data_IF_965954990180
#
_entry.id   IF_965954990180
#
_cell.length_a   1.000
_cell.length_b   1.000
_cell.length_c   1.000
_cell.angle_alpha   90.00
_cell.angle_beta   90.00
_cell.angle_gamma   90.00
#
_symmetry.space_group_name_H-M   'P 1'
#
loop_
_entity.id
_entity.type
_entity.pdbx_description
1 polymer ?
#
# COMPACT_ATOMS: atom_id res chain seq x y z
N UNK A 1 1.96 -14.84 23.19
CA UNK A 1 1.62 -15.49 22.24
C UNK A 1 1.29 -14.85 21.06
N UNK A 2 0.07 -13.96 21.22
CA UNK A 2 -0.44 -13.12 20.30
C UNK A 2 0.74 -12.46 19.34
N UNK A 3 1.28 -11.68 20.28
CA UNK A 3 2.24 -10.74 19.57
C UNK A 3 3.23 -11.10 18.13
N UNK A 4 4.28 -12.39 18.89
CA UNK A 4 4.58 -13.35 18.23
C UNK A 4 4.46 -14.24 17.18
N UNK A 5 3.19 -14.32 16.87
CA UNK A 5 2.29 -14.31 15.91
C UNK A 5 1.92 -13.64 14.98
N UNK A 6 1.77 -12.53 15.05
CA UNK A 6 1.70 -10.93 14.41
C UNK A 6 3.14 -10.51 13.93
N UNK A 7 4.38 -11.15 14.74
CA UNK A 7 5.54 -10.59 14.03
C UNK A 7 6.28 -11.57 13.16
N UNK A 8 5.58 -12.99 12.97
CA UNK A 8 5.72 -13.92 12.20
C UNK A 8 5.05 -13.52 10.87
N UNK A 9 3.57 -13.16 10.85
CA UNK A 9 2.91 -13.07 9.71
C UNK A 9 3.55 -12.04 9.36
N UNK A 10 4.36 -10.90 9.51
CA UNK A 10 4.58 -9.65 8.88
C UNK A 10 6.07 -10.21 8.71
N UNK A 11 6.85 -10.80 8.99
CA UNK A 11 8.05 -11.30 8.16
C UNK A 11 7.54 -12.08 7.30
N UNK A 12 6.79 -13.43 7.08
CA UNK A 12 6.66 -14.02 5.92
C UNK A 12 6.08 -13.58 5.00
N UNK A 13 5.30 -12.17 4.94
CA UNK A 13 4.58 -11.33 4.31
C UNK A 13 5.45 -10.43 3.35
N UNK A 14 5.94 -10.11 4.15
CA UNK A 14 7.33 -9.02 4.24
C UNK A 14 8.78 -10.48 2.95
N UNK A 15 8.80 -11.06 3.27
CA UNK A 15 9.93 -12.25 2.25
C UNK A 15 9.06 -12.90 1.29
N UNK A 16 7.44 -12.73 1.20
CA UNK A 16 7.19 -12.97 -0.16
C UNK A 16 7.12 -11.88 -0.54
N UNK A 17 6.85 -10.63 -0.77
CA UNK A 17 7.39 -9.66 -1.21
C UNK A 17 8.48 -9.13 -2.03
N UNK A 18 9.73 -9.50 -1.10
CA UNK A 18 10.75 -9.45 -1.07
C UNK A 18 11.57 -10.47 -2.21
N UNK A 19 11.24 -12.25 -2.15
CA UNK A 19 11.35 -13.44 -3.17
C UNK A 19 10.68 -13.59 -4.35
N UNK A 20 9.21 -13.65 -4.01
CA UNK A 20 8.17 -13.54 -5.33
C UNK A 20 8.93 -12.83 -6.64
N UNK A 21 9.47 -13.38 -7.75
CA UNK A 21 9.55 -12.98 -8.98
C UNK A 21 8.77 -11.97 -9.54
N UNK A 22 7.37 -12.35 -9.50
CA UNK A 22 6.09 -11.42 -10.05
C UNK A 22 5.85 -10.52 -8.95
N UNK A 23 6.60 -10.25 -7.67
CA UNK A 23 6.36 -9.20 -7.03
C UNK A 23 6.50 -7.59 -7.11
N UNK A 24 5.07 -7.02 -6.65
CA UNK A 24 5.05 -5.75 -7.45
C UNK A 24 6.32 -5.07 -6.92
N UNK A 25 6.95 -5.39 -5.60
CA UNK A 25 7.68 -5.31 -5.03
C UNK A 25 9.41 -5.70 -4.92
N UNK A 26 9.48 -6.46 -5.76
CA UNK A 26 10.83 -7.06 -5.72
C UNK A 26 11.64 -6.36 -6.43
N UNK A 27 13.26 -6.49 -5.65
CA UNK A 27 14.35 -5.41 -5.79
C UNK A 27 13.35 -3.99 -4.90
N UNK A 28 12.55 -3.64 -4.75
CA UNK A 28 12.53 -2.10 -3.70
C UNK A 28 12.18 -2.72 -2.45
N UNK A 29 12.54 -3.99 -1.92
CA UNK A 29 12.63 -4.17 -0.69
C UNK A 29 14.71 -4.18 0.00
N UNK A 30 14.34 -4.34 0.82
CA UNK A 30 15.85 -4.47 2.07
C UNK A 30 15.62 -5.27 3.02
N UNK A 31 16.09 -6.62 3.27
CA UNK A 31 15.80 -7.44 4.50
C UNK A 31 16.83 -6.59 5.91
N UNK A 32 17.85 -6.53 5.56
CA UNK A 32 19.09 -5.94 6.61
C UNK A 32 19.15 -4.86 7.18
N UNK A 33 19.23 -3.68 6.18
CA UNK A 33 19.81 -2.36 6.40
C UNK A 33 18.81 -1.54 5.63
N UNK A 34 18.56 -0.39 6.23
CA UNK A 34 18.38 0.76 5.06
C UNK A 34 19.23 0.87 3.86
N UNK A 35 18.46 1.16 3.22
CA UNK A 35 19.40 1.08 1.59
C UNK A 35 18.81 2.91 0.69
N UNK A 36 19.38 2.76 -0.21
CA UNK A 36 18.85 3.90 -0.67
C UNK A 36 17.59 3.30 -1.96
N UNK A 37 16.61 4.15 -1.68
CA UNK A 37 15.41 3.81 -2.47
C UNK A 37 15.12 2.11 -2.08
N UNK A 38 14.59 1.91 -0.97
CA UNK A 38 14.24 0.41 -0.85
C UNK A 38 13.46 0.90 0.78
N UNK A 39 12.41 -0.24 0.61
CA UNK A 39 12.23 -0.45 2.05
C UNK A 39 12.62 -1.39 2.60
N UNK A 40 12.96 -1.07 4.16
CA UNK A 40 13.24 -1.68 4.95
C UNK A 40 12.40 -2.52 5.99
N UNK A 41 12.63 -4.23 5.99
CA UNK A 41 11.90 -4.79 7.04
C UNK A 41 11.09 -3.42 8.32
N UNK A 42 12.04 -3.05 8.62
CA UNK A 42 11.84 -2.38 10.12
C UNK A 42 10.13 -1.12 9.47
N UNK A 43 10.30 -0.96 8.48
CA UNK A 43 9.46 0.40 7.43
C UNK A 43 8.02 -0.63 7.28
N UNK A 44 8.17 -1.69 6.48
CA UNK A 44 7.25 -2.10 6.22
C UNK A 44 6.32 -3.17 7.27
N UNK A 45 7.23 -3.59 8.21
CA UNK A 45 6.64 -4.14 9.28
C UNK A 45 5.40 -3.26 10.13
N UNK A 46 6.76 -2.10 10.47
CA UNK A 46 5.62 -0.60 11.02
C UNK A 46 4.22 -0.64 9.97
N UNK A 47 4.20 -0.22 8.81
CA UNK A 47 3.01 -0.12 7.84
C UNK A 47 1.95 -0.67 7.99
N UNK A 48 2.24 -2.39 7.83
CA UNK A 48 1.55 -3.27 7.58
C UNK A 48 0.96 -3.55 9.09
N UNK A 49 1.50 -3.73 10.24
CA UNK A 49 1.12 -3.89 11.38
C UNK A 49 -0.34 -3.47 11.78
N UNK A 50 -1.10 -2.20 11.75
CA UNK A 50 -2.01 -1.67 12.00
C UNK A 50 -3.07 -2.15 10.96
N UNK A 51 -2.64 -2.86 9.82
CA UNK A 51 -3.71 -3.88 8.61
C UNK A 51 -3.64 -4.94 9.16
N UNK A 52 -3.45 -5.58 10.07
CA UNK A 52 -3.43 -7.23 10.72
C UNK A 52 -4.99 -7.65 10.83
N UNK A 53 -5.65 -6.35 11.76
CA UNK A 53 -6.94 -6.54 12.22
C UNK A 53 -7.80 -6.25 10.96
N UNK A 54 -7.63 -6.01 10.50
CA UNK A 54 -8.54 -5.84 8.80
C UNK A 54 -8.30 -7.72 8.26
N UNK A 55 -7.12 -8.47 7.84
CA UNK A 55 -6.83 -9.60 8.00
C UNK A 55 -7.29 -10.98 9.31
N UNK A 56 -7.75 -10.61 10.19
CA UNK A 56 -8.29 -11.33 11.23
C UNK A 56 -8.50 -12.97 10.46
N UNK A 57 -9.16 -13.01 10.01
CA UNK A 57 -9.16 -14.48 9.45
C UNK A 57 -8.66 -14.89 8.09
N UNK A 58 -7.54 -14.21 7.95
CA UNK A 58 -6.53 -14.59 6.33
C UNK A 58 -5.46 -14.74 6.60
N UNK A 59 -4.69 -15.70 5.99
CA UNK A 59 -3.73 -16.28 6.03
C UNK A 59 -2.41 -15.05 5.28
N UNK A 60 -1.39 -15.78 5.36
CA UNK A 60 0.06 -15.25 4.61
C UNK A 60 -0.01 -14.89 3.34
N UNK A 61 -0.50 -16.01 2.71
CA UNK A 61 -1.04 -15.88 0.97
C UNK A 61 -2.46 -14.93 0.72
N UNK A 62 -3.12 -15.13 1.30
CA UNK A 62 -4.30 -13.83 1.80
C UNK A 62 -4.03 -12.79 1.25
N UNK A 63 -3.34 -12.55 2.28
CA UNK A 63 -2.66 -10.71 2.78
C UNK A 63 -1.50 -10.58 1.76
N UNK A 64 -0.94 -11.23 1.25
CA UNK A 64 -0.07 -11.11 0.40
C UNK A 64 -0.46 -10.30 -1.11
N UNK A 65 -1.37 -11.52 -1.48
CA UNK A 65 -2.30 -11.39 -2.35
C UNK A 65 -2.86 -10.13 -2.83
N UNK A 66 -3.94 -9.67 -1.77
CA UNK A 66 -4.42 -8.46 -1.38
C UNK A 66 -3.48 -7.07 -1.61
N UNK A 67 -2.70 -7.47 -0.71
CA UNK A 67 -1.77 -6.19 -0.79
C UNK A 67 -0.74 -6.28 -1.81
N UNK A 68 -0.55 -7.23 -3.16
CA UNK A 68 0.07 -7.03 -4.45
C UNK A 68 -1.00 -6.24 -5.24
N UNK A 69 -1.94 -6.91 -5.07
CA UNK A 69 -3.11 -6.62 -5.66
C UNK A 69 -3.31 -4.92 -5.68
N UNK A 70 -2.89 -4.06 -4.55
CA UNK A 70 -2.93 -3.29 -4.36
C UNK A 70 -1.94 -2.46 -4.70
N UNK A 71 -0.60 -2.59 -4.46
CA UNK A 71 0.46 -2.34 -5.23
C UNK A 71 0.21 -1.76 -6.46
N UNK A 72 0.24 -3.30 -7.27
CA UNK A 72 -0.17 -3.27 -8.56
C UNK A 72 -0.96 -2.05 -9.41
N UNK A 73 -1.90 -1.98 -8.55
CA UNK A 73 -3.18 -0.69 -8.69
C UNK A 73 -2.46 0.65 -8.54
N UNK A 74 -1.10 0.66 -7.41
CA UNK A 74 -0.98 1.57 -6.92
C UNK A 74 0.33 2.27 -8.24
N UNK A 75 0.90 1.16 -8.64
CA UNK A 75 2.07 1.48 -9.39
C UNK A 75 1.06 1.84 -10.93
N UNK A 76 0.21 1.53 -11.51
CA UNK A 76 -0.46 2.11 -12.35
C UNK A 76 -1.34 3.09 -12.67
N UNK A 77 -1.20 3.16 -11.02
CA UNK A 77 -2.13 5.39 -10.85
C UNK A 77 -0.79 5.95 -10.80
N UNK A 78 0.90 5.62 -10.15
CA UNK A 78 1.61 6.66 -10.14
C UNK A 78 2.56 6.49 -11.72
N UNK A 79 2.29 5.55 -12.55
CA UNK A 79 3.18 5.32 -13.99
C UNK A 79 1.75 6.61 -14.97
N UNK A 80 0.71 6.72 -14.20
CA UNK A 80 -0.10 8.36 -15.12
C UNK A 80 0.67 9.22 -14.39
N UNK A 81 1.10 9.29 -14.02
CA UNK A 81 1.56 10.97 -12.98
C UNK A 81 3.35 11.33 -12.73
N UNK A 82 3.90 10.15 -13.24
CA UNK A 82 5.84 10.06 -13.28
C UNK A 82 6.28 8.76 -14.20
N UNK A 83 6.91 9.03 -14.29
CA UNK A 83 8.18 7.98 -15.52
C UNK A 83 8.92 7.39 -14.08
N UNK A 84 9.06 7.31 -12.73
CA UNK A 84 9.75 6.60 -12.18
C UNK A 84 8.83 6.29 -10.72
N UNK A 85 7.94 5.59 -10.60
CA UNK A 85 6.52 5.61 -9.57
C UNK A 85 7.57 4.64 -8.32
N UNK A 86 9.04 3.66 -8.61
CA UNK A 86 9.72 3.20 -7.76
C UNK A 86 10.25 4.04 -6.22
N UNK A 87 10.60 5.20 -6.73
CA UNK A 87 10.90 6.54 -6.10
C UNK A 87 10.39 6.83 -5.37
N UNK A 88 9.17 6.68 -5.66
CA UNK A 88 7.87 7.62 -5.07
C UNK A 88 7.61 6.63 -3.70
N UNK A 89 7.37 5.41 -4.08
CA UNK A 89 6.83 3.75 -3.34
C UNK A 89 7.94 3.82 -2.42
N UNK A 90 9.03 3.88 -2.37
CA UNK A 90 10.12 3.59 -1.76
C UNK A 90 10.57 4.81 -0.63
N UNK A 91 10.23 5.84 -0.60
CA UNK A 91 9.93 6.72 0.33
C UNK A 91 9.04 6.49 1.81
N UNK A 92 9.42 6.12 2.76
CA UNK A 92 8.78 5.76 3.86
C UNK A 92 7.68 6.57 4.37
N UNK A 93 7.62 7.74 4.11
CA UNK A 93 6.53 8.40 4.61
C UNK A 93 5.34 8.58 3.46
N UNK A 94 6.17 8.00 2.13
CA UNK A 94 4.81 7.96 1.04
C UNK A 94 4.25 6.30 1.33
N UNK A 95 5.33 5.08 1.55
CA UNK A 95 4.89 3.59 1.82
C UNK A 95 4.05 3.88 3.01
N UNK A 96 4.15 4.32 4.11
CA UNK A 96 3.05 4.47 5.07
C UNK A 96 1.79 4.81 4.60
N UNK A 97 1.97 6.12 4.20
CA UNK A 97 0.78 6.43 4.09
C UNK A 97 -0.45 5.99 2.76
N UNK A 98 0.44 5.28 1.83
CA UNK A 98 -0.23 4.06 0.89
C UNK A 98 -0.51 3.29 1.37
N UNK A 99 0.03 2.27 3.03
CA UNK A 99 -0.54 1.56 3.44
C UNK A 99 -1.64 2.21 4.57
N UNK A 100 -1.60 2.87 4.94
CA UNK A 100 -2.45 3.63 5.47
C UNK A 100 -3.95 3.87 4.72
N UNK A 101 -4.02 4.28 3.41
CA UNK A 101 -4.85 4.36 2.31
C UNK A 101 -5.50 3.11 2.23
N UNK A 102 -5.08 1.96 2.37
CA UNK A 102 -5.54 0.48 1.98
C UNK A 102 -6.40 0.37 2.83
N UNK A 103 -6.68 0.71 3.92
CA UNK A 103 -7.72 0.74 4.96
C UNK A 103 -9.05 0.79 4.65
N UNK A 104 -8.91 1.91 3.85
CA UNK A 104 -10.00 2.96 3.67
C UNK A 104 -10.61 1.91 2.12
N UNK A 105 -9.42 1.89 1.07
CA UNK A 105 -9.71 1.43 -0.17
C UNK A 105 -10.17 -0.18 -0.15
N UNK A 106 -9.77 -0.91 0.82
CA UNK A 106 -10.14 -2.45 0.73
C UNK A 106 -11.53 -2.49 1.19
N UNK A 107 -11.96 -1.43 2.28
CA UNK A 107 -13.63 -1.50 3.18
C UNK A 107 -14.17 -1.04 1.45
N UNK A 108 -13.89 -0.25 0.45
CA UNK A 108 -14.58 0.14 -0.73
C UNK A 108 -14.58 -0.94 -1.58
N UNK A 109 -13.74 -1.79 -1.89
CA UNK A 109 -13.62 -3.01 -2.47
C UNK A 109 -14.31 -4.08 -2.27
N UNK A 110 -14.05 -3.96 -0.73
CA UNK A 110 -15.34 -4.95 -0.20
C UNK A 110 -16.90 -4.23 -0.29
N UNK A 111 -17.53 -3.46 -0.44
CA UNK A 111 -18.41 -2.77 -0.11
C UNK A 111 -18.60 -2.64 -1.83
N UNK A 112 -18.04 -2.73 -2.92
CA UNK A 112 -18.34 -2.50 -3.95
C UNK A 112 -18.74 -3.97 -4.86
N UNK A 113 -17.93 -4.84 -4.39
CA UNK A 113 -17.30 -5.98 -5.06
C UNK A 113 -17.16 -7.35 -4.22
N UNK A 114 -17.77 -7.16 -3.01
CA UNK A 114 -18.11 -8.19 -2.29
C UNK A 114 -16.49 -9.07 -1.88
N UNK A 115 -15.66 -8.37 -1.49
CA UNK A 115 -13.93 -8.95 -1.32
C UNK A 115 -13.32 -9.07 -2.14
N UNK A 116 -13.64 -9.34 -3.31
CA UNK A 116 -12.75 -9.31 -5.02
C UNK A 116 -11.87 -8.52 -4.68
N UNK A 117 -10.26 -8.67 -4.38
CA UNK A 117 -9.46 -8.11 -4.12
C UNK A 117 -8.07 -7.96 -5.55
N UNK A 118 -8.98 -7.41 -6.23
CA UNK A 118 -8.17 -7.77 -7.71
C UNK A 118 -7.32 -6.50 -8.11
N UNK A 119 -6.53 -6.41 -8.98
CA UNK A 119 -6.18 -5.10 -8.95
C UNK A 119 -7.03 -4.03 -9.47
N UNK A 120 -7.80 -4.54 -10.60
CA UNK A 120 -9.04 -3.95 -11.06
C UNK A 120 -10.10 -3.32 -10.16
N UNK A 121 -10.13 -3.84 -9.35
CA UNK A 121 -11.23 -3.17 -8.12
C UNK A 121 -10.52 -2.33 -7.54
N UNK A 122 -9.39 -2.74 -6.86
CA UNK A 122 -8.41 -1.61 -6.61
C UNK A 122 -8.16 0.08 -7.48
N UNK A 123 -7.83 -0.58 -8.75
CA UNK A 123 -8.15 0.80 -9.59
C UNK A 123 -8.93 1.32 -9.89
N UNK A 124 -10.33 0.95 -9.67
CA UNK A 124 -11.43 2.11 -10.08
C UNK A 124 -11.74 2.71 -8.74
N UNK A 125 -11.15 1.71 -7.84
CA UNK A 125 -11.50 2.68 -6.17
C UNK A 125 -10.66 3.59 -6.04
N UNK A 126 -9.14 3.41 -6.60
CA UNK A 126 -8.13 4.79 -6.24
C UNK A 126 -8.10 5.66 -7.89
N UNK A 127 -8.79 5.14 -8.69
CA UNK A 127 -9.46 6.43 -9.83
C UNK A 127 -9.29 7.55 -9.36
N UNK A 128 -10.27 8.28 -8.37
CA UNK A 128 -10.28 9.46 -7.92
C UNK A 128 -9.24 9.94 -7.32
N UNK A 129 -8.48 9.27 -6.67
CA UNK A 129 -7.44 10.05 -5.82
C UNK A 129 -6.54 10.40 -6.93
N UNK A 130 -6.24 9.38 -7.82
CA UNK A 130 -4.83 9.68 -8.54
C UNK A 130 -4.98 10.44 -9.90
N UNK A 131 -6.58 10.91 -10.42
CA UNK A 131 -7.00 12.23 -11.00
C UNK A 131 -6.41 13.74 -10.05
N UNK A 132 -6.90 13.02 -8.75
CA UNK A 132 -6.87 14.80 -8.59
C UNK A 132 -5.58 14.93 -7.69
N UNK A 133 -4.67 13.71 -7.38
CA UNK A 133 -3.60 14.44 -6.39
C UNK A 133 -2.35 15.44 -7.11
N UNK A 134 -2.10 15.58 -6.31
CA UNK A 134 -0.73 16.67 -6.81
C UNK A 134 0.68 15.66 -6.85
N UNK A 135 1.46 15.32 -7.97
CA UNK A 135 2.81 14.97 -8.04
C UNK A 135 3.58 15.56 -7.24
N UNK A 136 3.59 16.60 -7.18
CA UNK A 136 4.37 17.82 -6.42
C UNK A 136 4.76 17.00 -4.96
N UNK A 137 2.88 16.87 -4.41
CA UNK A 137 2.51 16.38 -2.67
C UNK A 137 3.36 15.21 -2.33
N UNK A 138 3.75 14.34 -3.61
CA UNK A 138 4.51 13.07 -3.51
C UNK A 138 5.43 13.13 -3.95
N UNK A 139 6.43 13.45 -4.31
CA UNK A 139 7.71 14.03 -4.55
C UNK A 139 8.30 15.16 -2.99
N UNK A 140 7.67 15.75 -2.83
CA UNK A 140 8.22 16.47 -1.38
C UNK A 140 6.82 16.05 -0.20
N UNK A 141 6.88 14.76 0.28
CA UNK A 141 5.34 14.45 1.13
C UNK A 141 5.76 14.76 2.89
N UNK A 142 6.61 15.78 2.59
CA UNK A 142 6.78 16.70 4.33
C UNK A 142 7.08 15.43 5.55
N UNK A 143 6.30 15.56 6.71
CA UNK A 143 6.97 14.69 7.85
C UNK A 143 6.49 13.70 8.46
N UNK A 144 5.03 13.85 8.21
CA UNK A 144 4.11 12.90 8.81
C UNK A 144 3.18 12.29 7.66
N UNK A 145 3.32 10.99 7.60
CA UNK A 145 2.22 9.91 6.95
C UNK A 145 0.59 9.91 6.68
N UNK A 146 0.48 10.33 8.50
CA UNK A 146 -0.93 10.50 8.88
C UNK A 146 -1.30 11.44 7.98
N UNK A 147 -0.97 13.08 7.70
CA UNK A 147 -1.14 14.03 6.84
C UNK A 147 -1.38 13.97 5.92
N UNK A 148 -0.52 12.91 5.14
CA UNK A 148 -0.13 12.45 3.59
C UNK A 148 -1.62 12.17 3.85
N UNK A 149 -1.61 10.34 4.21
CA UNK A 149 -2.51 9.46 4.29
C UNK A 149 -4.31 10.08 4.14
N UNK A 150 -4.48 11.41 5.24
CA UNK A 150 -5.55 11.93 5.31
C UNK A 150 -5.87 12.57 3.59
N UNK A 151 -4.77 13.38 3.48
CA UNK A 151 -5.08 14.20 1.94
C UNK A 151 -5.34 13.21 0.88
N UNK A 152 -4.08 12.02 0.65
CA UNK A 152 -4.86 11.05 -0.06
C UNK A 152 -6.15 10.47 -0.21
N UNK A 153 -6.66 9.64 1.15
CA UNK A 153 -7.98 9.53 1.03
C UNK A 153 -8.93 10.32 1.16
N UNK A 154 -8.80 11.66 0.96
CA UNK A 154 -9.76 12.86 0.52
C UNK A 154 -10.21 12.72 -0.66
N UNK A 155 -8.88 12.59 -1.67
CA UNK A 155 -9.24 12.62 -3.04
C UNK A 155 -10.37 11.49 -3.37
N UNK A 156 -9.58 10.44 -2.69
CA UNK A 156 -10.65 9.44 -3.18
C UNK A 156 -12.59 8.72 -2.78
N UNK A 157 -12.44 10.18 -2.14
CA UNK A 157 -13.97 10.24 -2.18
C UNK A 157 -14.85 10.95 -2.96
N UNK A 158 -15.47 10.00 -3.41
CA UNK A 158 -16.64 10.55 -4.40
C UNK A 158 -17.21 11.81 -4.00
N UNK A 159 -17.38 12.84 -4.46
CA UNK A 159 -18.41 13.67 -4.46
C UNK A 159 -20.01 12.95 -4.65
N UNK A 160 -20.68 13.06 -4.02
CA UNK A 160 -22.58 12.54 -4.23
C UNK A 160 -22.75 13.60 -4.49
N UNK A 161 -22.91 13.98 -5.33
CA UNK A 161 -24.26 15.12 -6.13
C UNK A 161 -25.26 14.44 -6.16
N UNK A 162 -25.86 14.79 -4.99
CA UNK A 162 -26.92 14.44 -4.73
C UNK A 162 -28.44 15.04 -5.88
#
# INVERSE_FOLDING_TARGET
>A
EYETNVEALLRDVFDMFNDDPTSPLLGLLSPAKKSRKKISRTTFNAAVKPLVSIFTDKDTDEIYEALSSYFIAIFSGLENLTSNPEEIITNAIIFRSIMHVFINSAQRVKDRFGSSYTPDNFSEVLEPMFQKVQISKLKSPGKSYLDLSKYLSNLSKTEFTL
#
